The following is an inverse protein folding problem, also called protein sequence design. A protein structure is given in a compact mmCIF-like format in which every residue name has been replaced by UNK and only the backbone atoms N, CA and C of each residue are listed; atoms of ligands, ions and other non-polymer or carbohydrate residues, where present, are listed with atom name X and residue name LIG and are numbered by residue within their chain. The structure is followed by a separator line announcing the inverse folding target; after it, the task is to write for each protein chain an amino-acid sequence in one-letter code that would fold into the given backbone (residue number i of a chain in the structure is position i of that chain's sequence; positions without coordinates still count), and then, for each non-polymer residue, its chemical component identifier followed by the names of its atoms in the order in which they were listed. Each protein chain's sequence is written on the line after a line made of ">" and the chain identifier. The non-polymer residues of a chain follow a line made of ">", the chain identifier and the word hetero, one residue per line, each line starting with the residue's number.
data_IF_506356365414
#
_entry.id   IF_506356365414
#
_cell.length_a   1.000
_cell.length_b   1.000
_cell.length_c   1.000
_cell.angle_alpha   90.00
_cell.angle_beta   90.00
_cell.angle_gamma   90.00
#
_symmetry.space_group_name_H-M   'P 1'
#
loop_
_entity.id
_entity.type
_entity.pdbx_description
1 polymer ?
#
# COMPACT_ATOMS: atom_id res chain seq x y z
N UNK A 1 1.61 -28.45 9.92
CA UNK A 1 1.52 -27.81 8.54
C UNK A 1 0.67 -26.43 8.74
N UNK A 2 1.01 -25.51 7.73
CA UNK A 2 -0.06 -24.05 8.10
C UNK A 2 1.25 -22.88 9.01
N UNK A 3 2.01 -22.49 8.67
CA UNK A 3 2.82 -20.84 8.88
C UNK A 3 2.09 -19.99 8.18
N UNK A 4 1.68 -20.17 6.81
CA UNK A 4 1.89 -19.15 5.98
C UNK A 4 0.13 -18.45 5.83
N UNK A 5 -0.86 -19.43 6.17
CA UNK A 5 -1.56 -18.56 6.62
C UNK A 5 -1.95 -17.49 7.51
N UNK A 6 -1.01 -17.20 8.17
CA UNK A 6 -1.02 -16.16 8.75
C UNK A 6 -0.45 -14.71 8.09
N UNK A 7 0.87 -14.95 7.52
CA UNK A 7 1.67 -13.42 6.38
C UNK A 7 -0.12 -13.48 5.63
N UNK A 8 -0.51 -14.08 4.79
CA UNK A 8 -1.48 -13.90 3.94
C UNK A 8 -2.98 -13.30 4.23
N UNK A 9 -3.35 -14.25 5.14
CA UNK A 9 -4.71 -13.22 5.56
C UNK A 9 -4.07 -12.36 6.82
N UNK A 10 -2.95 -11.80 7.12
CA UNK A 10 -2.76 -10.41 7.75
C UNK A 10 -2.61 -9.62 6.03
N UNK A 11 -2.00 -9.85 5.13
CA UNK A 11 -2.32 -9.18 3.99
C UNK A 11 -3.44 -8.95 3.68
N UNK A 12 -4.49 -9.84 3.46
CA UNK A 12 -5.93 -9.88 3.05
C UNK A 12 -6.91 -8.66 4.18
N UNK A 13 -6.42 -9.34 5.48
CA UNK A 13 -7.63 -8.39 6.23
C UNK A 13 -7.12 -7.55 6.93
N UNK A 14 -5.53 -7.23 7.09
CA UNK A 14 -5.17 -5.94 7.64
C UNK A 14 -4.27 -4.95 6.94
N UNK A 15 -3.29 -5.82 6.22
CA UNK A 15 -2.33 -5.07 5.47
C UNK A 15 -1.55 -3.74 6.39
N UNK A 16 -0.59 -3.38 5.25
CA UNK A 16 0.03 -1.53 5.77
C UNK A 16 -0.94 -1.02 5.86
N UNK A 17 -2.44 -0.96 5.18
CA UNK A 17 -2.73 0.16 4.66
C UNK A 17 -3.98 1.04 6.06
N UNK A 18 -3.52 -0.39 6.72
CA UNK A 18 -4.63 0.28 8.08
C UNK A 18 -3.19 0.98 8.94
N UNK A 19 -2.45 0.74 8.75
CA UNK A 19 -1.08 2.14 8.98
C UNK A 19 -1.19 3.48 8.44
N UNK A 20 -1.46 3.15 6.82
CA UNK A 20 -1.86 4.27 6.15
C UNK A 20 -3.14 4.97 6.63
N UNK A 21 -4.30 4.32 6.72
CA UNK A 21 -5.50 4.98 7.00
C UNK A 21 -5.30 5.83 8.43
N UNK A 22 -4.46 5.10 9.29
CA UNK A 22 -4.44 5.55 10.83
C UNK A 22 -3.59 6.54 10.83
N UNK A 23 -2.72 6.76 10.15
CA UNK A 23 -1.31 8.08 10.43
C UNK A 23 -1.56 8.46 9.57
N UNK A 24 -1.18 8.17 7.87
CA UNK A 24 -0.16 9.09 6.94
C UNK A 24 -1.56 9.75 5.72
N UNK A 25 -2.73 8.84 6.20
CA UNK A 25 -4.15 9.90 5.50
C UNK A 25 -4.64 11.07 6.40
N UNK A 26 -4.81 10.76 7.38
CA UNK A 26 -4.93 11.92 8.31
C UNK A 26 -3.98 13.17 8.52
N UNK A 27 -2.49 13.15 7.84
CA UNK A 27 -1.46 13.44 7.90
C UNK A 27 -2.06 14.83 6.70
N UNK A 28 -2.19 13.88 6.10
CA UNK A 28 -2.19 14.46 4.47
C UNK A 28 -3.90 15.20 4.33
N UNK A 29 -5.07 15.00 5.13
CA UNK A 29 -5.84 15.48 4.95
C UNK A 29 -6.62 16.52 6.05
N UNK A 30 -5.66 16.35 7.68
CA UNK A 30 -6.02 17.27 8.68
C UNK A 30 -5.24 18.29 8.91
N UNK A 31 -5.96 19.12 9.13
CA UNK A 31 -5.07 20.36 10.01
C UNK A 31 -4.36 19.66 11.24
N UNK A 32 -3.01 20.30 11.78
CA UNK A 32 -2.49 19.89 12.46
C UNK A 32 -3.37 19.58 14.35
N UNK A 33 -4.00 20.32 14.75
CA UNK A 33 -4.58 19.87 15.98
C UNK A 33 -5.97 18.77 15.65
N UNK A 34 -6.20 18.79 14.80
CA UNK A 34 -7.53 17.75 14.39
C UNK A 34 -6.24 15.89 13.76
N UNK A 35 -5.29 16.26 13.20
CA UNK A 35 -4.35 15.16 13.06
C UNK A 35 -4.15 14.54 14.70
N UNK A 36 -3.18 15.06 15.63
CA UNK A 36 -2.76 15.23 17.03
C UNK A 36 -4.40 14.24 17.52
N UNK A 37 -5.36 14.64 17.72
CA UNK A 37 -6.88 14.29 18.09
C UNK A 37 -6.82 11.95 17.35
N UNK A 38 -6.71 12.17 16.42
CA UNK A 38 -6.50 11.30 14.99
C UNK A 38 -5.83 10.14 15.70
N UNK A 39 -3.92 10.25 16.49
CA UNK A 39 -3.32 9.54 16.73
C UNK A 39 -4.11 9.40 18.20
N UNK A 40 -3.75 9.60 18.83
CA UNK A 40 -4.49 9.71 20.41
C UNK A 40 -5.34 8.74 20.57
N UNK A 41 -6.55 9.02 19.61
CA UNK A 41 -8.00 7.78 19.62
C UNK A 41 -7.45 6.13 19.03
N UNK A 42 -6.53 6.41 18.17
CA UNK A 42 -6.05 5.09 17.58
C UNK A 42 -5.32 4.02 18.09
N UNK A 43 -4.27 4.86 19.33
CA UNK A 43 -3.41 3.79 20.04
C UNK A 43 -4.29 3.90 21.36
N UNK A 44 -4.89 4.21 21.34
CA UNK A 44 -6.04 4.15 22.22
C UNK A 44 -7.15 2.61 22.17
N UNK A 45 -7.49 2.43 20.78
CA UNK A 45 -8.12 1.63 20.48
C UNK A 45 -7.36 0.03 20.00
N UNK A 46 -6.43 -0.18 19.72
CA UNK A 46 -5.40 -1.00 19.20
C UNK A 46 -3.46 -1.42 19.63
N UNK A 47 -3.74 -2.21 20.50
CA UNK A 47 -1.80 -2.40 20.73
C UNK A 47 -1.57 -1.54 21.66
N UNK A 48 -1.58 -1.31 22.79
CA UNK A 48 -1.08 -1.34 24.32
C UNK A 48 -1.22 0.03 24.55
N UNK A 49 -2.14 0.27 25.26
CA UNK A 49 -2.88 1.54 25.89
C UNK A 49 -1.87 2.54 27.20
N UNK A 50 -1.52 3.56 27.38
CA UNK A 50 -1.69 4.45 28.57
C UNK A 50 -1.49 5.78 27.89
N UNK A 51 -2.14 6.69 28.15
CA UNK A 51 -2.33 7.89 27.60
C UNK A 51 -0.74 9.08 28.53
N UNK A 52 -0.38 8.62 29.01
CA UNK A 52 0.60 8.82 29.99
C UNK A 52 2.05 8.65 29.01
N UNK A 53 2.46 7.44 28.32
CA UNK A 53 3.49 7.19 27.63
C UNK A 53 3.75 7.79 26.80
N UNK A 54 3.18 8.36 25.94
CA UNK A 54 3.08 8.69 24.55
C UNK A 54 4.32 9.63 24.11
N UNK A 55 4.34 10.66 24.96
CA UNK A 55 5.52 11.65 24.34
C UNK A 55 6.83 11.23 23.84
N UNK A 56 7.36 10.18 23.82
CA UNK A 56 8.72 9.87 23.33
C UNK A 56 8.30 9.30 21.82
N UNK A 57 6.96 8.47 22.10
CA UNK A 57 6.73 7.80 20.84
C UNK A 57 6.29 8.39 20.04
N UNK A 58 5.29 8.94 20.53
CA UNK A 58 4.87 10.41 19.38
C UNK A 58 6.38 11.47 19.14
N UNK A 59 6.90 11.57 19.18
CA UNK A 59 8.30 12.30 18.69
C UNK A 59 8.84 11.61 17.70
N UNK A 60 9.27 10.22 18.04
CA UNK A 60 9.79 9.39 17.16
C UNK A 60 8.40 8.77 16.10
N UNK A 61 7.13 8.53 16.32
CA UNK A 61 6.42 8.43 15.30
C UNK A 61 6.14 9.63 14.35
N UNK A 62 6.40 11.27 14.97
CA UNK A 62 6.28 12.35 14.16
C UNK A 62 7.15 11.96 13.52
N UNK A 63 8.95 11.66 13.44
CA UNK A 63 9.89 11.38 12.67
C UNK A 63 9.81 10.78 11.44
N UNK A 64 8.98 9.04 11.83
CA UNK A 64 8.45 8.21 11.26
C UNK A 64 7.95 8.64 9.87
N UNK A 65 6.30 9.70 10.31
CA UNK A 65 5.44 10.09 9.38
C UNK A 65 6.39 11.23 8.69
N UNK A 66 6.93 11.67 9.33
CA UNK A 66 8.39 13.07 8.51
C UNK A 66 8.47 12.25 7.53
N UNK A 67 9.53 10.85 7.52
CA UNK A 67 10.18 10.55 6.84
C UNK A 67 9.22 10.28 5.09
N UNK A 68 7.93 9.22 5.76
CA UNK A 68 6.89 8.75 4.62
C UNK A 68 6.16 9.51 3.62
N UNK A 69 6.43 11.46 4.79
CA UNK A 69 5.80 12.29 3.52
C UNK A 69 6.61 12.60 2.70
N UNK A 70 8.15 12.74 3.33
CA UNK A 70 9.44 12.70 2.20
C UNK A 70 9.04 11.97 1.32
N UNK A 71 9.47 10.80 1.28
CA UNK A 71 9.41 9.88 0.65
C UNK A 71 7.77 9.69 -0.47
N UNK A 72 6.65 10.51 -0.37
CA UNK A 72 5.48 10.33 -0.77
C UNK A 72 5.99 11.87 -1.60
N UNK A 73 6.54 12.57 -1.12
CA UNK A 73 7.01 14.10 -1.83
C UNK A 73 8.21 13.60 -2.98
N UNK A 74 9.41 13.25 -2.85
CA UNK A 74 9.85 12.24 -3.77
C UNK A 74 8.96 11.26 -4.27
N UNK A 75 8.47 10.49 -4.67
CA UNK A 75 7.64 9.50 -5.25
C UNK A 75 6.52 10.26 -6.16
N UNK A 76 5.91 11.72 -5.70
CA UNK A 76 5.21 12.57 -6.46
C UNK A 76 6.44 13.30 -7.46
N UNK A 77 7.34 13.50 -7.32
CA UNK A 77 8.28 13.75 -8.75
C UNK A 77 8.60 13.14 -9.72
N UNK A 78 8.65 11.73 -9.16
CA UNK A 78 9.15 10.42 -9.91
C UNK A 78 7.84 10.40 -10.83
N UNK A 79 6.72 10.69 -10.73
CA UNK A 79 5.49 10.03 -11.21
C UNK A 79 5.48 11.30 -12.48
N UNK A 80 5.70 12.68 -12.10
CA UNK A 80 5.26 13.51 -13.03
C UNK A 80 6.31 13.54 -14.68
N UNK A 81 5.47 12.92 -15.68
CA UNK A 81 5.76 13.01 -16.74
C UNK A 81 6.29 11.22 -17.56
N UNK A 82 5.55 10.77 -16.32
CA UNK A 82 5.91 9.07 -16.41
C UNK A 82 4.02 8.13 -16.73
N UNK A 83 3.62 8.95 -17.32
CA UNK A 83 2.28 8.15 -18.09
C UNK A 83 0.98 7.98 -16.95
N UNK A 84 1.56 8.39 -15.81
CA UNK A 84 0.64 8.59 -14.74
C UNK A 84 0.28 10.38 -14.58
N UNK A 85 -0.62 10.83 -14.49
CA UNK A 85 -0.82 12.13 -13.50
C UNK A 85 -0.37 12.26 -12.27
N UNK A 86 -0.03 13.18 -12.33
CA UNK A 86 0.35 13.68 -10.46
C UNK A 86 -0.72 13.76 -10.09
N UNK A 87 -2.11 13.74 -10.26
CA UNK A 87 -3.27 14.10 -10.31
C UNK A 87 -4.13 12.46 -9.39
N UNK A 88 -3.78 11.55 -10.11
CA UNK A 88 -3.81 10.18 -9.93
C UNK A 88 -3.78 9.87 -8.82
N UNK A 89 -2.42 9.91 -8.72
CA UNK A 89 -1.26 9.77 -7.68
C UNK A 89 -1.64 10.33 -5.97
N UNK A 90 -2.03 11.53 -6.45
CA UNK A 90 -2.54 12.76 -4.66
C UNK A 90 -3.83 12.60 -4.92
N UNK A 91 -4.85 12.00 -5.79
CA UNK A 91 -6.19 11.82 -5.42
C UNK A 91 -6.15 10.31 -4.58
N UNK A 92 -5.17 9.61 -4.84
CA UNK A 92 -5.17 8.32 -4.27
C UNK A 92 -5.13 8.16 -2.68
N UNK A 93 -6.16 7.47 -2.19
CA UNK A 93 -6.27 7.41 -0.57
C UNK A 93 -5.82 6.12 0.06
N UNK A 94 -5.29 5.37 -0.89
CA UNK A 94 -5.36 3.59 -0.57
C UNK A 94 -3.96 3.42 -0.98
N UNK A 95 -3.45 2.27 -0.17
CA UNK A 95 -2.55 1.77 -0.52
C UNK A 95 -2.42 -0.01 -0.86
N UNK A 96 -3.80 -0.14 -1.13
CA UNK A 96 -4.49 -1.19 -0.70
C UNK A 96 -3.79 -2.18 -2.38
N UNK A 97 -3.78 -1.64 -3.33
CA UNK A 97 -2.84 -2.06 -4.26
C UNK A 97 -1.25 -3.04 -4.01
N UNK A 98 -0.65 -1.88 -2.93
CA UNK A 98 0.65 -2.62 -2.60
C UNK A 98 0.36 -3.87 -2.01
N UNK A 99 -0.22 -4.05 -0.59
CA UNK A 99 -0.86 -5.05 -0.17
C UNK A 99 -1.45 -6.28 -1.16
N UNK A 100 -2.24 -6.29 -2.07
CA UNK A 100 -2.30 -7.18 -3.22
C UNK A 100 -0.99 -7.74 -3.69
N UNK A 101 -0.15 -6.57 -4.16
CA UNK A 101 0.55 -6.81 -5.11
C UNK A 101 1.90 -8.08 -3.84
N UNK A 102 2.21 -7.66 -2.70
CA UNK A 102 2.55 -8.48 -1.97
C UNK A 102 2.27 -10.16 -1.51
N UNK A 103 0.61 -9.75 -1.45
CA UNK A 103 -0.39 -11.90 -1.84
C UNK A 103 0.08 -12.18 -2.61
N UNK A 104 0.57 -11.67 -4.12
CA UNK A 104 1.13 -12.38 -5.37
C UNK A 104 2.27 -12.75 -5.17
N UNK A 105 3.12 -11.71 -4.59
CA UNK A 105 4.54 -12.23 -4.15
C UNK A 105 5.35 -13.02 -3.39
N UNK A 106 3.88 -12.95 -2.28
CA UNK A 106 4.50 -14.00 -1.00
C UNK A 106 3.56 -15.65 -1.28
N UNK A 107 2.70 -15.69 -2.18
CA UNK A 107 2.38 -16.78 -3.03
C UNK A 107 3.07 -17.36 -4.04
N UNK A 108 3.51 -16.43 -4.88
CA UNK A 108 5.06 -17.24 -5.43
C UNK A 108 5.98 -17.72 -5.44
N UNK A 109 6.88 -17.39 -4.35
CA UNK A 109 7.68 -17.33 -3.51
C UNK A 109 7.42 -19.02 -2.48
N UNK A 110 5.62 -19.14 -2.00
CA UNK A 110 5.39 -19.99 -0.95
C UNK A 110 5.47 -21.14 -1.86
N UNK A 111 4.99 -21.17 -3.05
CA UNK A 111 4.67 -22.19 -3.94
C UNK A 111 6.09 -22.88 -4.65
N UNK A 112 7.08 -21.84 -5.17
CA UNK A 112 8.62 -22.49 -5.20
C UNK A 112 9.45 -22.81 -4.42
N UNK A 113 8.56 -22.75 -3.44
CA UNK A 113 9.58 -23.19 -1.97
C UNK A 113 8.79 -24.57 -1.38
N UNK A 114 7.60 -24.60 -2.05
CA UNK A 114 7.12 -26.12 -1.62
C UNK A 114 6.08 -26.09 0.02
N UNK A 115 5.83 -24.55 0.14
CA UNK A 115 5.10 -24.11 1.26
C UNK A 115 3.85 -24.13 1.11
N UNK A 116 3.52 -24.25 -0.10
CA UNK A 116 2.02 -23.94 -0.87
C UNK A 116 2.15 -24.89 -2.31
N UNK A 117 1.13 -25.68 -2.22
CA UNK A 117 0.90 -26.30 -3.53
C UNK A 117 0.33 -25.17 -4.66
N UNK A 118 0.44 -25.73 -5.77
CA UNK A 118 0.15 -24.70 -7.15
C UNK A 118 -1.61 -24.23 -6.70
N UNK A 119 -2.47 -25.38 -6.34
CA UNK A 119 -3.59 -24.57 -6.25
C UNK A 119 -3.79 -24.20 -5.03
N UNK A 120 -3.40 -23.99 -3.70
CA UNK A 120 -3.32 -23.04 -3.08
C UNK A 120 -2.68 -22.05 -3.20
N UNK A 121 -1.57 -21.99 -4.03
CA UNK A 121 -1.39 -20.38 -4.48
C UNK A 121 -2.10 -19.84 -5.52
N UNK A 122 -3.22 -20.68 -6.49
CA UNK A 122 -4.19 -20.17 -7.31
C UNK A 122 -5.45 -19.75 -6.28
N UNK A 123 -5.54 -20.58 -5.27
CA UNK A 123 -6.81 -19.83 -5.00
C UNK A 123 -6.69 -18.91 -4.22
N UNK A 124 -5.25 -18.23 -3.64
CA UNK A 124 -4.34 -17.48 -3.08
C UNK A 124 -4.76 -15.96 -4.09
N UNK A 125 -4.40 -16.20 -5.44
CA UNK A 125 -4.36 -15.36 -6.42
C UNK A 125 -5.75 -14.91 -7.25
N UNK A 126 -6.67 -15.93 -6.93
CA UNK A 126 -8.06 -15.42 -7.12
C UNK A 126 -8.98 -15.01 -5.71
N UNK A 127 -7.96 -14.36 -4.94
CA UNK A 127 -8.32 -13.50 -3.59
C UNK A 127 -7.81 -12.48 -3.83
N UNK A 128 -6.62 -12.33 -4.04
CA UNK A 128 -5.89 -11.34 -5.15
C UNK A 128 -6.69 -10.26 -6.44
N UNK A 129 -7.44 -11.28 -7.08
CA UNK A 129 -8.17 -10.81 -8.06
C UNK A 129 -9.62 -10.23 -7.40
N UNK A 130 -9.86 -10.85 -6.30
CA UNK A 130 -11.18 -10.18 -6.39
C UNK A 130 -11.16 -9.01 -5.22
N UNK A 131 -10.14 -8.82 -4.09
CA UNK A 131 -9.51 -7.66 -3.66
C UNK A 131 -9.61 -6.54 -4.69
N UNK A 132 -8.81 -6.44 -5.69
CA UNK A 132 -8.24 -5.74 -7.10
C UNK A 132 -10.03 -5.32 -7.35
N UNK A 133 -11.10 -6.24 -8.16
CA UNK A 133 -12.36 -5.91 -8.70
C UNK A 133 -12.99 -5.37 -7.53
N UNK A 134 -13.17 -5.62 -6.15
CA UNK A 134 -13.75 -5.06 -5.70
C UNK A 134 -13.38 -3.47 -5.00
N UNK A 135 -11.86 -3.20 -5.02
CA UNK A 135 -11.95 -1.95 -4.70
C UNK A 135 -11.37 -0.78 -5.46
N UNK A 136 -10.74 -1.09 -6.57
CA UNK A 136 -10.71 -0.44 -7.76
C UNK A 136 -11.57 -0.48 -9.33
N UNK A 137 -11.62 0.72 -9.67
CA UNK A 137 -12.16 0.83 -11.11
C UNK A 137 -11.62 0.69 -12.13
N UNK A 138 -10.56 1.07 -12.35
CA UNK A 138 -9.70 1.14 -13.08
C UNK A 138 -8.31 0.97 -12.82
N UNK A 139 -7.11 0.25 -13.69
CA UNK A 139 -5.77 0.38 -13.57
C UNK A 139 -4.85 1.70 -13.25
N UNK A 140 -5.53 2.42 -13.60
CA UNK A 140 -4.53 3.99 -13.07
C UNK A 140 -4.83 4.25 -11.76
N UNK A 141 -5.98 3.88 -11.35
CA UNK A 141 -6.22 3.95 -9.80
C UNK A 141 -5.47 2.74 -9.21
N UNK A 142 -5.67 2.08 -8.99
CA UNK A 142 -4.57 0.81 -8.94
C UNK A 142 -3.09 1.08 -8.80
N UNK A 143 -2.57 1.60 -9.73
CA UNK A 143 -1.24 1.61 -9.87
C UNK A 143 -0.48 3.37 -9.06
N UNK A 144 -2.04 4.04 -9.10
CA UNK A 144 -1.49 5.24 -8.26
C UNK A 144 -1.22 4.81 -6.64
N UNK A 145 -2.23 3.38 -6.44
CA UNK A 145 -2.45 3.36 -5.38
C UNK A 145 -1.15 2.02 -4.94
N UNK A 146 -0.50 1.25 -5.86
CA UNK A 146 0.59 0.77 -5.15
C UNK A 146 1.79 1.54 -5.21
N UNK A 147 2.04 3.38 -5.99
CA UNK A 147 2.78 3.55 -5.72
C UNK A 147 3.13 4.34 -4.32
N UNK A 148 2.19 4.41 -3.89
CA UNK A 148 1.70 5.38 -2.96
C UNK A 148 2.50 4.07 -1.90
N UNK A 149 1.62 2.86 -1.93
CA UNK A 149 2.17 1.48 -0.96
C UNK A 149 3.89 1.41 -1.00
N UNK A 150 4.11 1.67 -1.96
CA UNK A 150 5.83 0.93 -2.27
C UNK A 150 6.77 2.15 -1.99
N UNK A 151 6.08 3.75 -1.90
CA UNK A 151 6.87 4.93 -1.18
C UNK A 151 6.97 4.51 -0.27
N UNK A 152 5.80 4.15 0.74
CA UNK A 152 5.84 4.49 1.86
C UNK A 152 6.28 3.43 2.66
N UNK A 153 6.28 2.05 2.26
CA UNK A 153 6.51 1.20 2.71
C UNK A 153 8.00 0.09 2.22
N UNK A 154 8.69 1.05 1.29
CA UNK A 154 10.22 0.24 1.20
C UNK A 154 10.89 1.26 0.21
N UNK A 155 11.97 1.52 0.36
CA UNK A 155 12.96 2.41 0.63
C UNK A 155 13.84 2.24 -0.75
N UNK A 156 13.66 1.39 -1.13
CA UNK A 156 14.56 1.08 -2.44
C UNK A 156 14.10 1.84 -3.81
N UNK A 157 14.84 2.44 -4.84
CA UNK A 157 14.53 3.13 -5.93
C UNK A 157 13.19 3.17 -6.56
N UNK A 158 12.65 4.43 -6.76
CA UNK A 158 11.22 4.02 -7.62
C UNK A 158 11.14 4.67 -8.49
N UNK A 159 12.63 5.10 -9.34
CA UNK A 159 11.97 5.87 -11.08
C UNK A 159 11.46 4.67 -12.07
N UNK A 160 12.14 3.49 -11.63
CA UNK A 160 11.78 1.89 -12.54
C UNK A 160 10.50 1.78 -12.23
N UNK A 161 10.06 1.69 -11.16
CA UNK A 161 8.91 1.13 -10.66
C UNK A 161 7.59 1.84 -11.11
N UNK A 162 8.07 3.82 -11.11
CA UNK A 162 7.12 4.72 -11.55
C UNK A 162 6.94 4.70 -13.12
N UNK A 163 7.81 4.10 -13.44
CA UNK A 163 7.96 3.83 -15.34
C UNK A 163 7.03 3.06 -15.60
N UNK A 164 7.39 2.09 -15.13
CA UNK A 164 6.87 0.73 -15.89
C UNK A 164 5.50 0.13 -15.03
N UNK A 165 4.67 1.15 -13.95
CA UNK A 165 3.70 1.40 -13.34
C UNK A 165 2.58 2.21 -14.40
N UNK A 166 3.52 3.28 -15.11
CA UNK A 166 2.61 4.30 -16.30
C UNK A 166 3.09 3.52 -17.39
N UNK A 167 3.67 2.62 -17.40
CA UNK A 167 3.94 2.22 -19.01
C UNK A 167 2.61 1.22 -19.36
N UNK A 168 2.14 0.03 -17.97
CA UNK A 168 1.02 -1.02 -18.10
C UNK A 168 -0.02 0.08 -18.13
N UNK A 169 -0.47 1.44 -17.41
CA UNK A 169 -1.54 1.21 -18.10
C UNK A 169 -1.49 2.32 -19.37
N UNK A 170 -1.32 2.11 -19.71
CA UNK A 170 -0.94 3.09 -21.79
C UNK A 170 -0.45 2.23 -22.69
N UNK A 171 0.27 1.77 -22.71
CA UNK A 171 1.24 0.91 -23.78
C UNK A 171 -0.06 0.00 -23.96
N UNK A 172 -0.27 -0.13 -25.64
CA UNK A 172 -1.08 -0.96 -26.35
C UNK A 172 -0.85 -2.47 -25.94
N UNK A 173 0.32 -2.48 -25.90
CA UNK A 173 0.50 -4.28 -25.50
C UNK A 173 0.59 -4.86 -24.45
N UNK A 174 -0.01 -3.90 -23.61
CA UNK A 174 0.21 -4.00 -21.86
C UNK A 174 -1.26 -5.10 -21.72
N UNK A 175 -1.35 -6.30 -21.06
CA UNK A 175 -1.78 -7.01 -20.56
C UNK A 175 -3.12 -5.98 -19.72
N UNK A 176 -2.77 -4.72 -19.09
CA UNK A 176 -3.74 -4.15 -18.27
C UNK A 176 -4.91 -3.69 -19.44
N UNK A 177 -4.41 -3.65 -20.57
CA UNK A 177 -5.53 -2.74 -21.51
C UNK A 177 -5.77 -3.74 -22.49
N UNK A 178 -5.43 -5.11 -22.62
CA UNK A 178 -6.54 -5.91 -22.93
C UNK A 178 -7.38 -6.73 -21.62
N UNK A 179 -7.36 -6.95 -20.58
CA UNK A 179 -7.97 -6.87 -19.52
C UNK A 179 -7.90 -5.76 -18.95
N UNK A 180 -8.82 -5.15 -18.78
CA UNK A 180 -9.90 -4.24 -17.78
C UNK A 180 -10.32 -4.77 -16.81
N UNK A 181 -10.12 -3.64 -15.59
CA UNK A 181 -10.58 -3.78 -14.19
C UNK A 181 -11.98 -3.85 -14.35
#
# INVERSE_FOLDING_TARGET
>A
MTRLSTPLTWLRDEGHRTAFTVFVRPALTYTPPKYTAVLASAYSGGRKGNVSAISPELAAYGDEVGTMLTRLAEARKLVKGKNLTVDDFNTTTSMDAWDIERIGNVVRFSVASGYLSEDEGYEWLAVADRMTRERFSSWTQYAASFLVGRALCYDGEMADVALNAGSATRNEKSPWLTFPL
#
